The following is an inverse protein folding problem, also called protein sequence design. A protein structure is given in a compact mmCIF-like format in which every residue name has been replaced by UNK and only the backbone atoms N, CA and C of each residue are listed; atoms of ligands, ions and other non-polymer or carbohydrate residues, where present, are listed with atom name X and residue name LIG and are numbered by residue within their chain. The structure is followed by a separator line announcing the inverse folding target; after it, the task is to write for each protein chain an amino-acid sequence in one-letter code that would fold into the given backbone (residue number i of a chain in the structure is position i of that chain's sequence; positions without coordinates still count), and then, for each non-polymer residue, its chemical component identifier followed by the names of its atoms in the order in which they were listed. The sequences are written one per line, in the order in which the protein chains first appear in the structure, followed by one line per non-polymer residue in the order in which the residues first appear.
data_IF_764642915783
#
_entry.id   IF_764642915783
#
_cell.length_a   1.000
_cell.length_b   1.000
_cell.length_c   1.000
_cell.angle_alpha   90.00
_cell.angle_beta   90.00
_cell.angle_gamma   90.00
#
_symmetry.space_group_name_H-M   'P 1'
#
loop_
_entity.id
_entity.type
_entity.pdbx_description
1 polymer ?
#
# COMPACT_ATOMS: atom_id res chain seq x y z
N UNK A 1 35.71 19.68 11.69
CA UNK A 1 34.77 18.53 11.60
C UNK A 1 33.30 19.48 10.90
N UNK A 2 33.03 19.66 9.79
CA UNK A 2 32.02 20.64 8.82
C UNK A 2 30.92 19.87 9.85
N UNK A 3 29.85 20.61 10.17
CA UNK A 3 28.27 20.18 10.63
C UNK A 3 27.88 18.77 9.08
N UNK A 4 27.31 18.01 9.16
CA UNK A 4 26.43 17.46 8.74
C UNK A 4 25.44 18.30 7.94
N UNK A 5 25.28 18.36 6.46
CA UNK A 5 24.31 19.02 5.85
C UNK A 5 23.05 18.67 5.90
N UNK A 6 22.20 18.86 6.38
CA UNK A 6 20.83 18.50 6.62
C UNK A 6 20.24 18.04 5.61
N UNK A 7 19.62 16.82 5.17
CA UNK A 7 18.72 16.83 3.87
C UNK A 7 17.67 17.66 3.67
N UNK A 8 17.91 18.39 2.49
CA UNK A 8 16.73 19.65 1.95
C UNK A 8 15.22 18.84 1.69
N UNK A 9 14.33 19.03 3.03
CA UNK A 9 13.49 18.63 3.13
C UNK A 9 12.40 18.95 1.97
N UNK A 10 12.78 20.31 1.48
CA UNK A 10 12.15 21.37 0.14
C UNK A 10 12.36 20.29 -0.72
N UNK A 11 13.20 19.17 -1.17
CA UNK A 11 13.81 18.83 -2.64
C UNK A 11 12.77 17.18 -2.57
N UNK A 12 12.40 16.77 -1.53
CA UNK A 12 12.24 15.53 -1.17
C UNK A 12 10.54 15.53 -1.25
N UNK A 13 9.94 16.63 -0.67
CA UNK A 13 8.68 16.82 -1.08
C UNK A 13 8.03 17.20 -2.48
N UNK A 14 8.79 17.98 -3.11
CA UNK A 14 8.48 18.00 -4.49
C UNK A 14 8.66 17.25 -5.40
N UNK A 15 9.85 16.32 -5.43
CA UNK A 15 9.79 15.12 -6.02
C UNK A 15 8.67 13.86 -5.83
N UNK A 16 7.98 13.87 -4.70
CA UNK A 16 7.37 13.35 -3.88
C UNK A 16 5.98 14.05 -4.69
N UNK A 17 5.58 14.96 -4.63
CA UNK A 17 4.76 15.55 -5.87
C UNK A 17 4.72 15.98 -7.31
N UNK A 18 5.81 15.31 -7.81
CA UNK A 18 5.94 15.00 -9.48
C UNK A 18 5.54 13.58 -9.37
N UNK A 19 6.09 12.74 -8.60
CA UNK A 19 5.94 11.28 -9.34
C UNK A 19 4.68 10.98 -9.02
N UNK A 20 3.92 11.53 -7.83
CA UNK A 20 2.26 11.19 -8.40
C UNK A 20 1.51 11.96 -9.05
N UNK A 21 2.03 13.49 -9.34
CA UNK A 21 2.07 14.01 -10.70
C UNK A 21 1.93 12.59 -12.36
N UNK A 22 3.06 12.91 -12.31
CA UNK A 22 3.42 12.17 -13.34
C UNK A 22 2.43 10.33 -13.43
N UNK A 23 2.70 9.98 -12.40
CA UNK A 23 1.63 8.42 -11.82
C UNK A 23 0.23 8.86 -12.53
N UNK A 24 -0.58 9.78 -12.05
CA UNK A 24 -1.81 10.09 -12.23
C UNK A 24 -1.76 10.52 -13.77
N UNK A 25 -0.90 11.80 -14.23
CA UNK A 25 -1.29 11.65 -15.99
C UNK A 25 -0.92 10.97 -16.81
N UNK A 26 -0.01 9.90 -16.43
CA UNK A 26 0.11 8.55 -17.24
C UNK A 26 -0.75 7.48 -17.34
N UNK A 27 -1.24 7.03 -15.74
CA UNK A 27 -2.38 6.45 -15.73
C UNK A 27 -4.06 7.05 -16.02
N UNK A 28 -4.13 8.08 -17.02
CA UNK A 28 -5.24 8.83 -16.80
C UNK A 28 -4.87 9.53 -18.13
N UNK A 29 -3.92 9.62 -18.84
CA UNK A 29 -3.11 10.21 -20.23
C UNK A 29 -4.32 9.98 -21.13
N UNK A 30 -5.40 8.97 -21.45
CA UNK A 30 -6.31 8.75 -22.74
C UNK A 30 -7.31 9.28 -22.39
N UNK A 31 -7.35 9.61 -20.91
CA UNK A 31 -8.74 10.80 -20.11
C UNK A 31 -8.58 12.07 -20.78
N UNK A 32 -7.34 12.26 -20.07
CA UNK A 32 -7.06 13.55 -20.07
C UNK A 32 -7.21 14.23 -21.94
N UNK A 33 -6.63 13.39 -22.90
CA UNK A 33 -6.99 13.56 -23.93
C UNK A 33 -8.19 13.58 -24.38
N UNK A 34 -9.24 12.80 -24.38
CA UNK A 34 -10.67 12.74 -24.62
C UNK A 34 -11.44 13.59 -23.88
N UNK A 35 -10.89 14.49 -22.90
CA UNK A 35 -11.67 15.70 -22.62
C UNK A 35 -11.97 17.12 -23.12
N UNK A 36 -10.98 17.35 -23.47
CA UNK A 36 -10.72 18.46 -24.53
C UNK A 36 -11.53 17.98 -25.83
N UNK A 37 -11.34 16.81 -26.75
CA UNK A 37 -11.81 16.45 -27.80
C UNK A 37 -13.61 16.53 -27.28
N UNK A 38 -13.86 16.20 -26.35
CA UNK A 38 -15.32 15.94 -26.09
C UNK A 38 -15.90 17.67 -26.09
N UNK A 39 -14.90 18.20 -25.50
CA UNK A 39 -14.83 19.90 -24.99
C UNK A 39 -15.42 20.59 -26.06
N UNK A 40 -14.66 20.46 -26.99
CA UNK A 40 -14.34 20.98 -28.53
C UNK A 40 -15.52 20.58 -29.32
N UNK A 41 -15.79 19.25 -29.28
CA UNK A 41 -16.70 18.81 -30.30
C UNK A 41 -18.18 19.40 -29.72
N UNK A 42 -18.38 19.48 -28.28
CA UNK A 42 -19.68 20.18 -27.60
C UNK A 42 -19.92 21.59 -27.97
N UNK A 43 -19.02 22.21 -27.72
CA UNK A 43 -18.52 23.94 -28.25
C UNK A 43 -19.00 24.03 -29.60
N UNK A 44 -18.66 23.30 -30.85
CA UNK A 44 -19.14 23.21 -31.71
C UNK A 44 -20.20 22.88 -32.42
N UNK A 45 -20.56 21.95 -31.64
CA UNK A 45 -22.40 21.71 -31.94
C UNK A 45 -23.42 22.90 -30.94
N UNK A 46 -22.65 23.31 -30.50
CA UNK A 46 -23.65 24.48 -29.48
C UNK A 46 -23.39 25.46 -30.37
N UNK A 47 -22.18 25.84 -31.16
CA UNK A 47 -22.13 27.08 -32.45
C UNK A 47 -23.07 26.91 -33.39
N UNK A 48 -23.19 24.87 -33.76
CA UNK A 48 -23.93 25.46 -35.04
C UNK A 48 -25.75 25.28 -34.36
N UNK A 49 -26.39 25.85 -35.40
CA UNK A 49 -27.62 25.51 -35.47
C UNK A 49 -28.88 24.06 -35.54
N UNK A 50 -29.77 24.03 -34.96
CA UNK A 50 -30.52 22.96 -34.82
C UNK A 50 -30.54 22.64 -36.44
N UNK A 51 -30.84 23.44 -37.89
CA UNK A 51 -30.63 23.39 -39.18
C UNK A 51 -29.89 22.82 -39.55
N UNK A 52 -28.46 23.16 -39.20
CA UNK A 52 -27.13 23.17 -39.54
C UNK A 52 -27.12 21.18 -39.03
N UNK A 53 -27.41 21.06 -37.61
CA UNK A 53 -26.88 19.19 -37.38
C UNK A 53 -27.79 18.85 -38.07
N UNK A 54 -28.95 19.14 -38.28
CA UNK A 54 -29.51 18.15 -39.14
C UNK A 54 -29.25 17.74 -40.76
N UNK A 55 -28.89 18.95 -41.57
CA UNK A 55 -28.82 18.99 -42.38
C UNK A 55 -26.99 17.97 -42.47
N UNK A 56 -26.27 18.25 -41.62
CA UNK A 56 -25.06 17.58 -41.48
C UNK A 56 -25.52 16.39 -41.03
N UNK A 57 -26.10 15.56 -40.38
CA UNK A 57 -26.79 14.61 -40.13
C UNK A 57 -27.13 13.86 -41.16
N UNK A 58 -27.67 14.47 -42.10
CA UNK A 58 -28.02 13.89 -43.27
C UNK A 58 -27.52 13.95 -44.65
N UNK A 59 -26.89 14.87 -44.33
CA UNK A 59 -25.01 14.66 -45.24
C UNK A 59 -24.07 13.89 -45.32
N UNK A 60 -24.11 13.24 -43.99
CA UNK A 60 -23.54 11.99 -43.62
C UNK A 60 -24.02 10.58 -44.33
N UNK A 61 -23.64 10.57 -45.79
CA UNK A 61 -23.16 9.73 -46.49
C UNK A 61 -22.44 8.68 -45.69
N UNK A 62 -22.90 7.48 -45.59
CA UNK A 62 -21.86 6.81 -44.69
C UNK A 62 -21.44 5.81 -45.41
N UNK A 63 -20.52 6.35 -46.20
CA UNK A 63 -19.76 5.45 -47.30
C UNK A 63 -18.83 4.59 -45.96
N UNK A 64 -18.53 3.97 -47.15
CA UNK A 64 -18.11 2.00 -46.24
C UNK A 64 -16.75 2.70 -45.67
N UNK A 65 -15.65 3.66 -45.92
CA UNK A 65 -14.20 4.28 -46.00
C UNK A 65 -14.94 5.00 -44.01
N UNK A 66 -15.99 5.82 -43.90
CA UNK A 66 -15.96 5.74 -42.53
C UNK A 66 -16.36 5.44 -41.42
N UNK A 67 -17.59 4.16 -42.01
CA UNK A 67 -17.79 3.18 -41.05
C UNK A 67 -16.39 2.44 -40.76
N UNK A 68 -15.62 2.18 -41.72
CA UNK A 68 -14.75 1.34 -41.48
C UNK A 68 -13.34 2.40 -40.57
N UNK A 69 -13.44 3.63 -40.63
CA UNK A 69 -12.41 4.41 -39.70
C UNK A 69 -13.19 4.39 -38.24
N UNK A 70 -14.73 4.59 -38.34
CA UNK A 70 -14.99 4.62 -36.85
C UNK A 70 -14.83 3.40 -35.96
N UNK A 71 -15.03 2.07 -36.64
CA UNK A 71 -14.90 1.07 -36.31
C UNK A 71 -13.63 0.60 -35.69
N UNK A 72 -12.89 1.04 -36.64
CA UNK A 72 -10.94 1.10 -36.27
C UNK A 72 -11.03 1.37 -35.25
N UNK A 73 -11.18 3.22 -34.95
CA UNK A 73 -11.05 3.85 -33.92
C UNK A 73 -11.55 3.90 -32.73
N UNK A 74 -13.18 2.46 -32.62
CA UNK A 74 -13.37 2.31 -31.31
C UNK A 74 -12.87 1.03 -31.09
N UNK A 75 -12.59 -0.15 -32.02
CA UNK A 75 -11.53 -1.31 -31.37
C UNK A 75 -9.82 -0.51 -30.84
N UNK A 76 -9.52 0.41 -31.68
CA UNK A 76 -8.31 0.48 -31.40
C UNK A 76 -8.26 1.38 -29.91
N UNK A 77 -8.93 2.35 -29.48
CA UNK A 77 -9.52 3.01 -28.23
C UNK A 77 -9.65 1.95 -26.88
N UNK A 78 -10.80 0.92 -27.45
CA UNK A 78 -11.08 -0.28 -26.56
C UNK A 78 -9.67 -0.82 -26.33
N UNK A 79 -9.20 -1.24 -27.60
CA UNK A 79 -7.70 -2.55 -27.10
C UNK A 79 -6.59 -1.49 -26.43
N UNK A 80 -6.48 0.17 -26.30
CA UNK A 80 -5.42 1.02 -25.83
C UNK A 80 -5.64 0.69 -24.22
N UNK A 81 -7.48 0.92 -24.06
CA UNK A 81 -8.14 0.72 -22.60
C UNK A 81 -8.16 -0.41 -22.05
N UNK A 82 -7.87 -1.43 -22.41
CA UNK A 82 -7.46 -2.91 -22.20
C UNK A 82 -6.85 -3.03 -21.41
N UNK A 83 -5.42 -2.90 -22.49
CA UNK A 83 -4.01 -2.74 -21.99
C UNK A 83 -3.99 -1.69 -21.31
N UNK A 84 -4.44 -0.82 -21.21
CA UNK A 84 -3.70 0.32 -19.75
C UNK A 84 -4.69 0.10 -19.00
N UNK A 85 -5.41 -0.73 -18.32
CA UNK A 85 -6.53 -0.73 -17.41
C UNK A 85 -5.08 -1.89 -16.43
N UNK A 86 -4.52 -1.01 -15.06
CA UNK A 86 -4.24 -2.39 -13.95
C UNK A 86 -4.83 -3.59 -13.75
N UNK A 87 -3.50 -4.26 -13.98
CA UNK A 87 -4.48 -5.92 -13.43
C UNK A 87 -4.60 -6.09 -11.89
N UNK A 88 -5.94 -6.61 -11.39
CA UNK A 88 -6.35 -6.48 -10.12
C UNK A 88 -5.28 -7.01 -9.50
N UNK A 89 -4.89 -6.74 -7.98
CA UNK A 89 -4.01 -8.07 -7.77
C UNK A 89 -5.45 -8.26 -6.46
N UNK A 90 -5.18 -10.07 -6.09
CA UNK A 90 -6.13 -10.39 -4.99
C UNK A 90 -4.98 -10.91 -4.21
N UNK A 91 -5.72 -10.84 -2.71
CA UNK A 91 -5.29 -11.74 -1.71
C UNK A 91 -5.66 -13.17 -1.88
N UNK A 92 -4.49 -14.07 -2.16
CA UNK A 92 -5.20 -15.18 -2.52
C UNK A 92 -5.34 -16.10 -1.18
N UNK A 93 -4.25 -15.79 -0.15
CA UNK A 93 -4.68 -16.42 1.38
C UNK A 93 -3.64 -15.72 1.88
N UNK A 94 -3.36 -16.32 3.34
CA UNK A 94 -3.12 -15.63 4.77
C UNK A 94 -2.67 -16.44 5.32
N UNK A 95 -1.33 -16.46 6.00
CA UNK A 95 -1.09 -17.26 7.58
C UNK A 95 -0.45 -16.40 8.51
N UNK A 96 -0.44 -16.66 9.60
CA UNK A 96 0.09 -15.73 10.91
C UNK A 96 0.83 -16.47 11.98
N UNK A 97 1.90 -16.43 12.34
CA UNK A 97 2.71 -17.60 13.01
C UNK A 97 1.98 -16.89 14.57
N UNK A 98 1.53 -17.61 15.14
CA UNK A 98 1.08 -17.70 16.87
C UNK A 98 1.70 -18.89 17.58
N UNK A 99 2.36 -17.28 18.13
CA UNK A 99 3.10 -18.22 19.56
C UNK A 99 2.98 -18.98 20.60
N UNK A 100 3.91 -19.84 21.02
CA UNK A 100 3.32 -20.58 22.41
C UNK A 100 3.03 -20.04 23.63
N UNK A 101 2.17 -20.86 24.46
CA UNK A 101 2.40 -20.06 25.74
C UNK A 101 2.83 -19.69 26.62
N UNK A 102 4.15 -20.11 26.75
CA UNK A 102 5.53 -20.12 27.09
C UNK A 102 6.26 -18.73 26.44
N UNK A 103 5.99 -18.36 25.99
CA UNK A 103 5.95 -16.75 25.08
C UNK A 103 5.05 -15.67 25.75
N UNK A 104 4.38 -16.17 26.50
CA UNK A 104 3.13 -15.12 26.89
C UNK A 104 3.50 -14.31 27.93
N UNK A 105 3.68 -13.01 27.96
CA UNK A 105 4.01 -12.04 29.40
C UNK A 105 2.76 -11.11 29.49
N UNK A 106 2.28 -11.86 31.00
CA UNK A 106 1.05 -10.82 31.50
C UNK A 106 1.81 -9.77 32.13
N UNK A 107 0.68 -9.03 32.56
CA UNK A 107 1.34 -7.60 32.84
C UNK A 107 2.23 -8.03 34.32
N UNK A 108 1.63 -8.65 35.26
CA UNK A 108 2.21 -9.12 36.51
C UNK A 108 3.62 -9.12 36.21
N UNK A 109 3.60 -10.33 35.34
CA UNK A 109 5.01 -10.74 34.62
C UNK A 109 5.98 -9.65 34.50
N UNK A 110 4.93 -9.16 33.42
CA UNK A 110 6.42 -8.00 32.64
C UNK A 110 6.54 -7.05 33.84
N UNK A 111 5.78 -6.60 34.80
CA UNK A 111 6.28 -5.20 35.76
C UNK A 111 7.09 -6.29 36.84
N UNK A 112 6.84 -7.40 37.65
CA UNK A 112 7.93 -8.40 38.32
C UNK A 112 9.26 -8.10 37.54
N UNK A 113 9.44 -8.61 36.55
CA UNK A 113 10.49 -8.41 35.51
C UNK A 113 10.98 -6.90 35.70
N UNK A 114 10.37 -6.29 35.25
CA UNK A 114 10.99 -4.45 34.82
C UNK A 114 11.43 -4.15 36.00
N UNK A 115 10.68 -4.76 37.74
CA UNK A 115 11.25 -4.12 38.76
C UNK A 115 12.84 -4.59 39.19
N UNK A 116 12.97 -6.41 38.83
CA UNK A 116 13.92 -7.10 38.97
C UNK A 116 15.16 -6.51 38.42
N UNK A 117 14.77 -6.02 36.72
CA UNK A 117 15.64 -5.72 35.66
C UNK A 117 16.07 -3.69 36.09
N UNK A 118 14.64 -3.23 36.45
CA UNK A 118 15.69 -1.88 36.99
C UNK A 118 15.35 -1.37 38.38
N UNK A 119 16.18 -2.54 38.83
CA UNK A 119 16.35 -2.24 40.58
C UNK A 119 16.70 -0.90 41.28
N UNK A 120 17.70 -0.51 40.46
CA UNK A 120 18.25 0.85 40.65
C UNK A 120 17.56 2.15 40.13
N UNK A 121 16.40 1.93 39.51
CA UNK A 121 15.91 2.73 38.03
C UNK A 121 14.33 2.88 38.32
N UNK A 122 13.85 3.04 39.73
CA UNK A 122 12.11 3.09 39.66
C UNK A 122 11.92 4.44 39.19
N UNK A 123 11.80 5.20 38.82
CA UNK A 123 11.34 5.85 37.73
C UNK A 123 10.82 5.21 36.62
N UNK A 124 12.14 4.62 36.07
CA UNK A 124 12.08 4.09 34.89
C UNK A 124 10.73 3.12 34.92
N UNK A 125 10.96 2.05 35.88
CA UNK A 125 9.69 1.23 36.10
C UNK A 125 8.43 1.72 36.31
N UNK A 126 7.89 2.95 36.81
CA UNK A 126 6.79 3.91 36.60
C UNK A 126 6.20 3.80 34.93
N UNK A 127 7.70 4.63 34.32
CA UNK A 127 7.59 5.13 33.02
C UNK A 127 7.20 4.06 32.06
N UNK A 128 7.75 2.47 32.89
CA UNK A 128 7.22 1.39 31.38
C UNK A 128 5.76 1.33 31.87
N UNK A 129 5.21 1.15 33.36
CA UNK A 129 4.19 0.91 33.74
C UNK A 129 2.70 2.01 33.15
N UNK A 130 3.18 3.44 33.07
CA UNK A 130 2.96 4.26 32.08
C UNK A 130 2.28 3.71 30.70
N UNK A 131 3.12 3.76 29.71
CA UNK A 131 3.35 3.44 28.71
C UNK A 131 2.35 1.84 28.73
N UNK A 132 2.80 0.96 29.34
CA UNK A 132 1.99 -0.83 29.19
C UNK A 132 0.30 -0.25 29.72
N UNK A 133 -0.27 0.31 30.74
CA UNK A 133 -1.26 0.73 30.89
C UNK A 133 -1.84 1.89 29.40
N UNK A 134 -1.48 2.39 28.22
CA UNK A 134 -2.10 3.37 27.43
C UNK A 134 -1.33 2.13 26.09
N UNK A 135 -0.66 1.26 25.97
CA UNK A 135 -0.07 0.64 24.74
C UNK A 135 -1.04 0.14 24.10
N UNK A 136 -2.08 -0.11 24.98
CA UNK A 136 -3.11 -1.20 24.10
C UNK A 136 -2.70 -2.78 23.89
N UNK A 137 -1.81 -2.80 24.33
CA UNK A 137 -1.60 -4.59 24.60
C UNK A 137 -2.07 -4.72 25.82
N UNK A 138 -2.44 -6.37 25.43
CA UNK A 138 -3.20 -7.51 26.37
C UNK A 138 -2.30 -8.78 27.50
N UNK A 139 -3.45 -9.27 28.42
CA UNK A 139 -2.63 -10.00 28.98
C UNK A 139 -1.99 -11.40 28.08
N UNK A 140 -2.33 -11.46 26.60
CA UNK A 140 -1.93 -11.98 26.01
C UNK A 140 -0.77 -12.07 25.13
N UNK A 141 -0.02 -10.72 25.32
CA UNK A 141 1.21 -10.33 24.71
C UNK A 141 2.07 -11.35 25.29
N UNK A 142 2.33 -11.59 23.98
CA UNK A 142 4.01 -12.68 23.79
C UNK A 142 5.24 -11.61 23.59
N UNK A 143 6.64 -12.61 23.92
CA UNK A 143 7.97 -11.61 24.13
C UNK A 143 8.70 -12.90 23.97
N UNK A 144 10.00 -12.23 22.94
CA UNK A 144 11.14 -13.34 22.58
C UNK A 144 11.61 -13.89 24.00
N UNK A 145 11.82 -15.47 23.33
CA UNK A 145 12.39 -16.13 24.74
C UNK A 145 13.64 -15.39 25.53
N UNK A 146 14.31 -14.96 24.69
CA UNK A 146 15.53 -13.92 25.07
C UNK A 146 15.02 -12.75 26.29
N UNK A 147 14.03 -12.24 26.17
CA UNK A 147 13.34 -11.56 27.06
C UNK A 147 12.71 -12.22 28.54
N UNK A 148 12.47 -13.58 28.42
CA UNK A 148 12.27 -14.20 29.79
C UNK A 148 13.20 -14.38 30.29
N UNK A 149 14.64 -14.01 30.30
CA UNK A 149 15.50 -14.43 31.33
C UNK A 149 16.05 -13.08 32.08
N UNK A 150 16.09 -13.42 33.44
CA UNK A 150 16.76 -11.91 34.24
C UNK A 150 18.20 -12.13 34.52
N UNK A 151 19.14 -11.34 34.31
CA UNK A 151 18.83 -10.37 33.26
C UNK A 151 18.30 -10.90 31.81
N UNK A 152 17.78 -10.19 31.10
CA UNK A 152 17.57 -10.55 29.59
C UNK A 152 19.04 -10.91 28.56
N UNK A 153 19.04 -11.43 27.32
CA UNK A 153 19.93 -12.14 27.15
C UNK A 153 19.72 -11.42 25.20
N UNK A 154 19.50 -10.35 25.12
CA UNK A 154 19.54 -9.96 23.61
C UNK A 154 20.55 -10.21 22.85
N UNK A 155 20.66 -11.28 22.14
CA UNK A 155 22.02 -11.27 21.33
C UNK A 155 21.29 -11.33 19.36
N UNK A 156 22.04 -11.06 18.53
CA UNK A 156 21.82 -11.18 17.21
C UNK A 156 21.14 -12.39 16.99
N UNK A 157 22.40 -13.65 17.48
CA UNK A 157 21.88 -14.69 17.28
C UNK A 157 20.08 -15.62 17.51
N UNK A 158 20.09 -14.98 18.63
CA UNK A 158 18.92 -14.93 19.22
C UNK A 158 17.72 -14.89 18.51
N UNK A 159 17.19 -13.42 18.17
CA UNK A 159 16.59 -12.41 17.61
C UNK A 159 16.81 -13.03 15.82
N UNK A 160 17.92 -13.73 15.31
CA UNK A 160 17.82 -14.10 13.64
C UNK A 160 17.29 -15.59 14.07
N UNK A 161 17.31 -16.52 15.11
CA UNK A 161 16.91 -18.00 15.83
C UNK A 161 15.56 -17.46 15.91
N UNK A 162 14.49 -16.55 16.46
CA UNK A 162 13.46 -16.05 16.18
C UNK A 162 12.93 -15.41 15.22
N UNK A 163 13.73 -14.80 13.98
CA UNK A 163 12.95 -14.15 13.26
C UNK A 163 12.69 -15.53 12.04
N UNK A 164 13.57 -16.50 12.39
CA UNK A 164 13.55 -17.52 11.70
C UNK A 164 12.35 -18.22 11.79
N UNK A 165 12.16 -18.65 13.07
CA UNK A 165 11.01 -19.76 13.49
C UNK A 165 9.90 -18.87 12.90
N UNK A 166 9.58 -17.53 13.23
CA UNK A 166 8.21 -16.43 13.30
C UNK A 166 8.22 -16.83 10.97
N UNK A 167 9.04 -16.21 10.78
CA UNK A 167 8.93 -16.35 9.11
C UNK A 167 8.82 -17.85 8.71
N UNK A 168 9.54 -18.54 8.78
CA UNK A 168 9.57 -19.86 8.33
C UNK A 168 8.66 -20.82 8.47
N UNK A 169 8.19 -20.69 9.60
CA UNK A 169 6.62 -20.99 9.85
C UNK A 169 5.14 -21.00 9.52
N UNK A 170 5.25 -18.96 9.41
CA UNK A 170 4.05 -18.62 8.42
C UNK A 170 4.39 -18.90 7.38
N UNK A 171 5.37 -19.24 6.30
CA UNK A 171 5.22 -19.51 5.02
C UNK A 171 5.09 -20.69 4.95
N UNK A 172 5.56 -22.18 5.99
CA UNK A 172 5.35 -23.24 5.83
C UNK A 172 3.74 -23.44 6.08
N UNK A 173 3.44 -22.37 6.94
CA UNK A 173 1.41 -22.93 7.03
C UNK A 173 1.26 -22.11 5.68
N UNK A 174 1.26 -20.97 5.14
CA UNK A 174 0.42 -19.95 3.83
C UNK A 174 1.15 -21.38 2.98
N UNK A 175 2.37 -21.93 2.77
CA UNK A 175 1.91 -22.70 1.64
C UNK A 175 1.26 -23.94 1.74
N UNK A 176 1.30 -24.32 2.99
CA UNK A 176 0.08 -25.58 2.91
C UNK A 176 -1.43 -25.40 2.85
N UNK A 177 -1.93 -24.06 3.38
CA UNK A 177 -3.02 -23.46 3.19
C UNK A 177 -3.07 -23.47 1.69
N UNK A 178 -2.29 -22.55 0.88
CA UNK A 178 -2.42 -22.46 0.07
C UNK A 178 -2.42 -23.60 -1.03
N UNK A 179 -3.40 -24.25 -1.67
CA UNK A 179 -3.51 -25.54 -2.21
C UNK A 179 -3.08 -25.14 -3.47
N UNK A 180 -1.55 -25.07 -4.04
CA UNK A 180 -1.30 -24.70 -5.47
C UNK A 180 -1.71 -26.14 -5.94
N UNK A 181 -2.75 -25.92 -7.41
CA UNK A 181 -2.78 -27.00 -7.77
C UNK A 181 -1.90 -26.64 -9.07
#
# INVERSE_FOLDING_TARGET
MSPPKMPDLSTSTKHKYVKLGYQYLVNNFLTLLLIPILAYTALELFRMGPEEILNHLNSLNFNLLHILCSSFLIIFVSTVYFMSKPRTIYLVDYSCFKPPVTCRVPFATFMEHSRLNLIDSPKSVEFQMRILERSGLGEETCLPPAIHYIPPTPTMDAARSEAELVIFTAMDDLFKKTVFN
#
